data_IF_632410449653
#
_entry.id   IF_632410449653
#
_cell.length_a   1.000
_cell.length_b   1.000
_cell.length_c   1.000
_cell.angle_alpha   90.00
_cell.angle_beta   90.00
_cell.angle_gamma   90.00
#
_symmetry.space_group_name_H-M   'P 1'
#
loop_
_entity.id
_entity.type
_entity.pdbx_description
1 polymer ?
#
# COMPACT_ATOMS: atom_id res chain seq x y z
N UNK A 1 6.39 21.11 21.83
CA UNK A 1 7.06 22.39 20.72
C UNK A 1 7.20 21.04 19.56
N UNK A 2 6.72 21.06 18.44
CA UNK A 2 6.81 20.41 17.22
C UNK A 2 8.45 21.01 16.83
N UNK A 3 9.00 19.61 16.94
CA UNK A 3 10.44 19.66 16.32
C UNK A 3 10.39 19.22 15.00
N UNK A 4 11.55 19.91 13.90
CA UNK A 4 11.62 19.19 12.59
C UNK A 4 11.75 17.84 12.47
N UNK A 5 11.57 16.99 11.95
CA UNK A 5 11.67 15.98 11.66
C UNK A 5 13.33 15.51 11.26
N UNK A 6 14.09 14.50 11.73
CA UNK A 6 15.07 13.97 11.46
C UNK A 6 15.38 12.54 11.96
N UNK A 7 15.88 12.15 10.66
CA UNK A 7 16.35 10.51 10.90
C UNK A 7 17.79 10.08 10.64
N UNK A 8 18.40 9.97 11.37
CA UNK A 8 19.86 9.50 11.18
C UNK A 8 20.42 10.36 10.91
N UNK A 9 20.60 11.70 11.30
CA UNK A 9 20.85 13.35 11.69
C UNK A 9 20.74 14.01 10.85
N UNK A 10 19.75 13.38 9.48
CA UNK A 10 19.43 14.00 8.17
C UNK A 10 17.72 14.56 8.24
N UNK A 11 17.87 15.76 8.64
CA UNK A 11 16.60 15.82 8.29
C UNK A 11 15.91 16.09 7.14
N UNK A 12 14.25 15.86 7.46
CA UNK A 12 13.33 15.82 6.28
C UNK A 12 12.46 16.82 6.74
N UNK A 13 12.55 17.61 5.12
CA UNK A 13 12.01 18.59 4.74
C UNK A 13 10.66 18.28 3.74
N UNK A 14 9.97 20.06 3.27
CA UNK A 14 8.48 19.31 2.70
C UNK A 14 8.81 18.58 1.55
N UNK A 15 9.84 18.50 0.85
CA UNK A 15 10.38 17.95 -0.20
C UNK A 15 10.08 16.20 0.12
N UNK A 16 10.93 15.88 0.57
CA UNK A 16 11.07 14.48 1.49
C UNK A 16 9.77 14.51 1.47
N UNK A 17 9.17 14.70 2.87
CA UNK A 17 7.64 14.45 3.02
C UNK A 17 6.65 14.33 1.91
N UNK A 18 6.58 15.22 0.96
CA UNK A 18 5.75 15.22 -0.42
C UNK A 18 6.33 13.58 -0.75
N UNK A 19 7.19 13.31 -1.29
CA UNK A 19 7.64 12.26 -2.10
C UNK A 19 7.08 11.17 -1.45
N UNK A 20 7.51 10.72 -0.33
CA UNK A 20 7.12 9.97 1.04
C UNK A 20 5.70 9.52 1.11
N UNK A 21 5.14 10.63 0.94
CA UNK A 21 3.10 10.74 1.13
C UNK A 21 3.05 10.04 -0.71
N UNK A 22 3.66 10.63 -1.45
CA UNK A 22 3.33 10.25 -2.83
C UNK A 22 3.22 8.56 -2.66
N UNK A 23 4.36 8.27 -2.68
CA UNK A 23 4.99 6.75 -2.72
C UNK A 23 4.33 5.54 -2.22
N UNK A 24 4.07 6.37 -0.47
CA UNK A 24 3.22 5.46 0.42
C UNK A 24 1.39 5.29 -0.31
N UNK A 25 0.86 6.22 -0.97
CA UNK A 25 -0.21 6.36 -1.60
C UNK A 25 0.24 5.76 -2.75
N UNK A 26 0.87 5.65 -3.56
CA UNK A 26 0.79 4.81 -5.15
C UNK A 26 -0.08 3.40 -4.74
N UNK A 27 0.30 2.09 -3.93
CA UNK A 27 0.20 1.20 -4.16
C UNK A 27 -1.40 1.09 -3.41
N UNK A 28 -2.08 1.90 -2.55
CA UNK A 28 -3.45 1.68 -1.85
C UNK A 28 -4.28 2.53 -2.95
N UNK A 29 -3.79 3.06 -3.76
CA UNK A 29 -4.65 4.06 -4.48
C UNK A 29 -4.96 3.08 -5.75
N UNK A 30 -3.96 2.40 -6.04
CA UNK A 30 -4.02 0.97 -7.57
C UNK A 30 -4.95 -0.24 -6.86
N UNK A 31 -4.93 -0.46 -5.69
CA UNK A 31 -5.83 -1.83 -5.27
C UNK A 31 -6.68 -1.24 -5.10
N UNK A 32 -7.47 0.23 -4.06
CA UNK A 32 -8.54 0.49 -4.16
C UNK A 32 -9.64 1.06 -5.83
N UNK A 33 -8.73 1.48 -6.64
CA UNK A 33 -9.32 1.56 -8.13
C UNK A 33 -9.43 0.88 -8.24
N UNK A 34 -8.93 -0.29 -8.91
CA UNK A 34 -8.41 -1.08 -9.38
C UNK A 34 -9.39 -2.56 -9.17
N UNK A 35 -9.72 -2.52 -7.78
CA UNK A 35 -11.11 -3.22 -7.33
C UNK A 35 -12.53 -3.07 -7.45
N UNK A 36 -12.60 -1.59 -7.44
CA UNK A 36 -13.72 -0.87 -7.16
C UNK A 36 -14.02 -0.96 -9.21
N UNK A 37 -12.92 -0.93 -9.88
CA UNK A 37 -13.29 -1.14 -11.87
C UNK A 37 -13.47 -2.58 -12.17
N UNK A 38 -12.93 -3.06 -11.34
CA UNK A 38 -13.12 -4.84 -11.50
C UNK A 38 -14.77 -5.15 -10.70
N UNK A 39 -14.88 -4.47 -10.05
CA UNK A 39 -16.42 -4.71 -9.72
C UNK A 39 -17.14 -3.89 -10.58
N UNK A 40 -17.04 -2.69 -10.55
CA UNK A 40 -18.25 -2.27 -12.03
C UNK A 40 -18.29 -2.74 -13.04
N UNK A 41 -17.60 -3.53 -13.84
CA UNK A 41 -17.37 -4.07 -15.06
C UNK A 41 -18.00 -5.87 -14.64
N UNK A 42 -18.71 -6.00 -16.03
CA UNK A 42 -18.87 -7.54 -16.08
C UNK A 42 -17.70 -8.55 -16.60
N UNK A 43 -16.59 -7.89 -17.20
CA UNK A 43 -15.57 -8.45 -17.38
C UNK A 43 -14.71 -8.96 -16.18
N UNK A 44 -14.79 -7.91 -15.77
CA UNK A 44 -14.14 -7.91 -14.17
C UNK A 44 -15.04 -9.40 -12.89
N UNK A 45 -16.34 -8.92 -13.19
CA UNK A 45 -16.87 -9.65 -12.09
C UNK A 45 -17.32 -10.98 -12.85
N UNK A 46 -17.19 -11.42 -13.54
CA UNK A 46 -17.44 -12.78 -13.92
C UNK A 46 -16.32 -13.39 -14.22
N UNK A 47 -15.24 -13.17 -13.49
CA UNK A 47 -13.85 -13.85 -13.24
C UNK A 47 -13.89 -14.46 -12.00
N UNK A 48 -14.39 -13.89 -11.06
CA UNK A 48 -14.93 -14.44 -9.31
C UNK A 48 -15.88 -16.55 -9.67
N UNK A 49 -14.56 -17.12 -9.11
CA UNK A 49 -14.74 -18.47 -8.42
C UNK A 49 -15.93 -18.61 -7.77
N UNK A 50 -15.59 -18.60 -6.64
CA UNK A 50 -17.01 -18.02 -5.55
C UNK A 50 -17.57 -17.16 -5.50
N UNK A 51 -19.02 -17.38 -4.57
CA UNK A 51 -19.98 -16.39 -4.54
C UNK A 51 -19.74 -15.39 -3.12
N UNK A 52 -20.75 -14.61 -3.26
CA UNK A 52 -21.19 -13.85 -1.97
C UNK A 52 -19.92 -13.26 -1.75
N UNK A 53 -19.61 -12.56 -0.05
CA UNK A 53 -18.11 -12.43 -0.12
C UNK A 53 -16.65 -12.61 -0.43
N UNK A 54 -16.86 -13.91 -0.96
CA UNK A 54 -15.59 -14.70 -0.98
C UNK A 54 -14.83 -14.04 -2.31
N UNK A 55 -15.84 -13.84 -3.20
CA UNK A 55 -15.55 -13.48 -4.34
C UNK A 55 -14.57 -12.17 -4.54
N UNK A 56 -15.66 -11.22 -3.58
CA UNK A 56 -15.19 -9.54 -3.36
C UNK A 56 -13.65 -9.62 -3.04
N UNK A 57 -13.30 -11.45 -2.15
CA UNK A 57 -12.10 -11.57 -1.42
C UNK A 57 -10.90 -11.79 -2.91
N UNK A 58 -11.60 -12.83 -3.60
CA UNK A 58 -10.87 -13.08 -4.76
C UNK A 58 -10.21 -11.83 -5.52
N UNK A 59 -10.83 -10.74 -6.03
CA UNK A 59 -11.07 -9.59 -7.19
C UNK A 59 -10.02 -8.41 -5.69
N UNK A 60 -10.34 -8.27 -5.04
CA UNK A 60 -9.35 -7.21 -3.92
C UNK A 60 -8.21 -7.85 -3.61
N UNK A 61 -7.96 -9.92 -3.44
CA UNK A 61 -6.57 -10.30 -3.44
C UNK A 61 -6.09 -10.07 -4.51
N UNK A 62 -6.43 -10.49 -5.87
CA UNK A 62 -6.04 -10.33 -7.54
C UNK A 62 -5.17 -8.96 -7.51
N UNK A 63 -5.95 -7.65 -7.24
CA UNK A 63 -5.02 -6.38 -7.60
C UNK A 63 -4.23 -6.05 -6.44
N UNK A 64 -4.59 -6.10 -5.27
CA UNK A 64 -3.70 -6.02 -3.87
C UNK A 64 -2.27 -6.64 -4.40
N UNK A 65 -2.05 -8.19 -4.67
CA UNK A 65 -1.16 -9.17 -5.00
C UNK A 65 -0.47 -7.69 -5.99
N UNK A 66 -0.92 -7.81 -7.19
CA UNK A 66 -0.53 -7.04 -8.65
C UNK A 66 -0.09 -5.72 -7.94
N UNK A 67 -0.75 -4.64 -7.51
CA UNK A 67 -0.24 -3.47 -7.27
C UNK A 67 1.00 -3.25 -6.21
N UNK A 68 1.26 -4.62 -5.52
CA UNK A 68 2.14 -4.64 -4.08
C UNK A 68 3.24 -5.65 -4.87
N UNK A 69 2.86 -6.03 -5.79
CA UNK A 69 3.98 -7.05 -6.35
C UNK A 69 4.83 -8.06 -5.72
N UNK A 70 3.41 -8.52 -5.52
CA UNK A 70 3.32 -9.89 -4.37
C UNK A 70 3.62 -11.08 -5.46
N UNK A 71 2.48 -11.23 -6.35
CA UNK A 71 2.47 -12.83 -7.14
C UNK A 71 2.10 -13.24 -6.75
N UNK A 72 1.21 -13.99 -5.44
CA UNK A 72 0.18 -14.55 -4.92
C UNK A 72 -1.02 -14.32 -5.63
N UNK A 73 -1.81 -15.87 -5.60
CA UNK A 73 -3.33 -15.49 -6.09
C UNK A 73 -4.23 -15.96 -5.36
N UNK A 74 -5.34 -16.40 -5.42
CA UNK A 74 -6.50 -17.15 -4.94
C UNK A 74 -6.21 -18.36 -5.66
N UNK A 75 -5.96 -17.57 -6.64
CA UNK A 75 -6.25 -19.00 -8.07
C UNK A 75 -7.58 -19.43 -8.57
N UNK A 76 -8.71 -18.59 -7.74
CA UNK A 76 -10.54 -18.89 -8.22
C UNK A 76 -10.75 -18.40 -9.29
N UNK A 77 -9.69 -16.85 -9.44
CA UNK A 77 -9.60 -15.74 -9.92
C UNK A 77 -9.22 -16.45 -11.63
N UNK A 78 -10.40 -16.25 -12.34
CA UNK A 78 -9.75 -16.74 -13.73
C UNK A 78 -9.29 -15.28 -14.82
N UNK A 79 -8.17 -14.81 -14.09
CA UNK A 79 -7.36 -13.22 -14.81
C UNK A 79 -7.18 -13.71 -16.37
N UNK A 80 -6.62 -14.56 -17.46
CA UNK A 80 -6.68 -15.06 -18.45
C UNK A 80 -7.86 -14.35 -19.21
N UNK A 81 -8.05 -13.06 -19.23
CA UNK A 81 -8.84 -12.24 -19.91
C UNK A 81 -8.22 -10.83 -20.57
N UNK A 82 -8.66 -10.40 -21.16
CA UNK A 82 -7.58 -9.22 -21.73
C UNK A 82 -7.68 -8.09 -20.50
N UNK A 83 -8.89 -8.31 -19.87
CA UNK A 83 -9.38 -6.71 -18.92
C UNK A 83 -8.48 -6.90 -18.11
N UNK A 84 -8.12 -8.35 -17.07
CA UNK A 84 -8.04 -9.02 -16.18
C UNK A 84 -5.94 -8.60 -16.38
N UNK A 85 -5.38 -9.26 -17.37
CA UNK A 85 -4.04 -9.12 -18.18
C UNK A 85 -3.98 -7.40 -17.58
N UNK A 86 -4.70 -6.20 -18.64
CA UNK A 86 -4.12 -5.38 -18.93
C UNK A 86 -4.42 -4.64 -17.45
N UNK A 87 -4.86 -4.57 -16.57
CA UNK A 87 -5.56 -4.07 -15.31
C UNK A 87 -4.44 -4.50 -14.39
N UNK A 88 -4.09 -5.61 -14.47
CA UNK A 88 -3.20 -6.70 -13.50
C UNK A 88 -1.51 -5.98 -13.82
N UNK A 89 -1.48 -6.28 -15.01
CA UNK A 89 -0.37 -5.35 -15.44
C UNK A 89 0.13 -3.94 -15.34
N UNK A 90 -1.17 -2.86 -15.75
CA UNK A 90 -0.91 -1.86 -14.87
C UNK A 90 -0.83 -1.41 -13.54
N UNK A 91 -1.25 -2.23 -12.84
CA UNK A 91 -1.74 -2.14 -11.20
C UNK A 91 0.08 -2.47 -10.63
N UNK A 92 1.21 -3.87 -11.71
CA UNK A 92 2.42 -3.73 -11.26
C UNK A 92 3.12 -3.06 -11.61
N UNK A 93 3.30 -2.73 -12.79
CA UNK A 93 3.83 -1.50 -13.41
C UNK A 93 3.79 -0.12 -12.84
N UNK A 94 3.00 0.12 -12.34
CA UNK A 94 2.68 1.60 -11.87
C UNK A 94 3.15 1.33 -10.16
N UNK A 95 2.74 0.00 -9.67
CA UNK A 95 3.19 -0.34 -8.35
C UNK A 95 4.26 -0.46 -7.95
N UNK A 96 5.39 -0.77 -8.83
CA UNK A 96 6.88 -1.13 -9.31
C UNK A 96 7.26 0.57 -9.17
N UNK A 97 7.28 0.99 -10.41
CA UNK A 97 7.69 1.99 -11.20
C UNK A 97 7.37 3.22 -9.98
N UNK A 98 6.05 3.41 -10.05
CA UNK A 98 5.94 4.70 -8.93
C UNK A 98 6.05 4.78 -8.07
N UNK A 99 6.11 3.89 -7.03
CA UNK A 99 7.09 4.24 -5.66
C UNK A 99 8.49 4.19 -6.10
N UNK A 100 9.23 3.29 -6.72
CA UNK A 100 11.06 3.51 -7.51
C UNK A 100 10.96 4.85 -7.59
N UNK A 101 10.31 5.90 -8.68
CA UNK A 101 10.79 7.44 -8.74
C UNK A 101 10.77 8.25 -7.65
N UNK A 102 9.57 8.09 -6.87
CA UNK A 102 9.54 8.99 -5.45
C UNK A 102 10.72 8.53 -4.49
N UNK A 103 11.03 7.21 -4.41
CA UNK A 103 12.09 6.72 -3.19
C UNK A 103 13.67 7.06 -4.07
N UNK A 104 14.00 7.36 -5.26
CA UNK A 104 14.95 7.91 -6.07
C UNK A 104 14.80 9.15 -5.58
N UNK A 105 14.41 9.69 -6.01
CA UNK A 105 13.87 11.25 -5.45
C UNK A 105 14.13 11.50 -4.06
N UNK A 106 14.25 10.88 -3.17
CA UNK A 106 13.81 10.70 -2.11
C UNK A 106 15.91 10.88 -1.49
N UNK A 107 16.24 9.37 -2.42
CA UNK A 107 17.62 9.52 -1.78
C UNK A 107 18.72 10.31 -2.47
N UNK A 108 18.39 11.28 -3.75
CA UNK A 108 18.96 12.33 -4.10
C UNK A 108 19.24 13.78 -3.33
N UNK A 109 17.59 13.72 -2.76
CA UNK A 109 17.40 15.06 -2.12
C UNK A 109 18.65 14.36 -0.72
N UNK A 110 18.42 13.53 -0.10
CA UNK A 110 18.97 13.05 0.98
C UNK A 110 20.67 12.81 1.04
N UNK A 111 21.18 12.91 0.07
CA UNK A 111 22.64 12.93 -0.65
C UNK A 111 23.07 14.02 -0.03
N UNK A 112 22.10 15.58 -0.80
CA UNK A 112 23.07 16.83 -0.48
C UNK A 112 22.68 16.81 0.60
N UNK A 113 21.88 16.34 1.88
CA UNK A 113 22.20 17.06 3.26
C UNK A 113 23.26 16.64 4.20
N UNK A 114 23.62 17.38 5.08
CA UNK A 114 24.78 17.04 5.92
C UNK A 114 23.67 16.47 7.63
N UNK A 115 24.82 15.25 7.60
CA UNK A 115 24.41 14.74 8.97
C UNK A 115 24.80 15.53 10.30
N UNK A 116 23.72 15.62 11.12
CA UNK A 116 23.64 17.15 12.74
C UNK A 116 24.14 15.90 13.37
N UNK A 117 25.11 16.76 14.18
CA UNK A 117 25.01 15.78 15.77
C UNK A 117 24.23 15.43 16.39
N UNK A 118 23.75 14.41 17.48
CA UNK A 118 22.70 14.44 18.02
C UNK A 118 22.40 15.30 19.16
N UNK A 119 21.30 16.04 19.39
CA UNK A 119 21.33 17.08 20.26
C UNK A 119 19.94 16.42 21.31
N UNK A 120 19.58 17.67 22.67
CA UNK A 120 18.34 16.93 23.43
C UNK A 120 17.26 17.23 22.46
N UNK A 121 17.42 17.84 21.42
CA UNK A 121 16.07 17.49 20.43
C UNK A 121 15.89 16.59 19.96
N UNK A 122 17.36 15.39 19.82
CA UNK A 122 16.61 14.54 18.48
C UNK A 122 16.05 13.27 19.41
N UNK A 123 15.15 12.74 18.45
CA UNK A 123 14.48 11.10 19.09
C UNK A 123 15.43 10.18 18.73
N UNK A 124 15.54 9.52 19.80
CA UNK A 124 16.04 8.17 19.90
C UNK A 124 15.08 7.23 19.00
N UNK A 125 15.90 7.18 17.41
CA UNK A 125 15.23 6.06 16.48
C UNK A 125 15.55 4.30 17.03
N UNK A 126 15.88 4.36 17.93
CA UNK A 126 15.93 3.18 18.00
C UNK A 126 15.04 2.74 19.83
N UNK A 127 15.52 1.33 19.95
CA UNK A 127 14.67 0.46 21.19
C UNK A 127 13.03 0.74 21.24
N UNK A 128 12.97 0.38 22.45
CA UNK A 128 10.83 -0.19 21.85
C UNK A 128 10.10 1.03 22.00
N UNK A 129 10.26 2.06 22.35
CA UNK A 129 9.40 3.33 21.63
C UNK A 129 9.13 3.29 20.34
N UNK A 130 10.38 3.67 20.08
CA UNK A 130 10.46 4.09 18.21
C UNK A 130 10.01 2.39 17.66
N UNK A 131 10.67 1.43 17.50
CA UNK A 131 9.66 0.32 17.38
C UNK A 131 8.08 0.31 17.68
N UNK A 132 7.78 0.26 19.09
CA UNK A 132 6.31 0.72 18.64
C UNK A 132 5.61 1.60 17.90
N UNK A 133 6.29 2.70 18.12
CA UNK A 133 5.43 3.95 17.16
C UNK A 133 5.82 3.45 15.36
N UNK A 134 6.73 2.99 15.00
CA UNK A 134 6.75 2.39 13.69
C UNK A 134 5.77 1.31 13.25
N UNK A 135 5.78 0.35 14.34
CA UNK A 135 4.97 -0.68 14.21
C UNK A 135 2.99 0.12 13.78
N UNK A 136 2.81 0.91 15.44
CA UNK A 136 1.73 1.57 14.85
C UNK A 136 1.16 2.41 14.33
N UNK A 137 2.34 2.73 13.43
CA UNK A 137 2.10 3.75 11.86
C UNK A 137 1.67 2.72 11.16
N UNK A 138 2.39 1.87 10.99
CA UNK A 138 2.50 0.99 9.94
C UNK A 138 0.46 0.15 9.70
N UNK A 139 0.37 -0.38 11.07
CA UNK A 139 -0.77 -0.85 10.90
C UNK A 139 -2.38 0.06 10.99
N UNK A 140 -1.88 1.32 11.75
CA UNK A 140 -3.12 2.02 11.38
C UNK A 140 -2.85 2.89 10.25
N UNK A 141 -1.85 3.07 9.55
CA UNK A 141 -2.61 3.17 7.87
C UNK A 141 -2.69 2.21 7.08
N UNK A 142 -2.48 1.00 7.57
CA UNK A 142 -3.11 -0.10 6.41
C UNK A 142 -4.53 -0.34 6.45
N UNK A 143 -4.48 -0.11 8.14
CA UNK A 143 -6.14 -0.74 8.87
C UNK A 143 -7.01 0.56 8.24
N UNK A 144 -7.14 1.70 8.84
CA UNK A 144 -7.46 3.18 8.29
C UNK A 144 -7.91 3.05 6.14
N UNK A 145 -6.90 2.50 5.51
CA UNK A 145 -7.17 2.35 4.61
C UNK A 145 -7.84 1.14 3.90
N UNK A 146 -8.14 -0.28 4.73
CA UNK A 146 -8.63 -1.14 4.10
C UNK A 146 -9.54 -2.10 4.79
N UNK A 147 -9.58 -1.29 5.85
CA UNK A 147 -11.10 -1.79 6.60
C UNK A 147 -12.31 -1.92 5.83
N UNK A 148 -12.60 -0.61 5.44
CA UNK A 148 -14.15 -1.03 4.74
C UNK A 148 -14.15 -2.16 3.35
N UNK A 149 -13.14 -1.84 2.94
CA UNK A 149 -12.81 -3.21 1.94
C UNK A 149 -12.77 -4.91 2.28
N UNK A 150 -11.75 -4.87 3.60
CA UNK A 150 -11.52 -5.95 4.42
C UNK A 150 -12.97 -6.95 4.80
N UNK A 151 -13.64 -5.33 5.34
CA UNK A 151 -15.44 -5.67 5.99
C UNK A 151 -16.01 -6.22 5.27
N UNK A 152 -16.11 -6.07 3.81
CA UNK A 152 -17.03 -6.53 2.64
C UNK A 152 -16.90 -7.66 1.59
N UNK A 153 -15.59 -8.08 2.41
CA UNK A 153 -14.59 -9.47 1.61
C UNK A 153 -14.80 -10.35 3.12
N UNK A 154 -13.41 -10.63 3.35
CA UNK A 154 -13.01 -11.78 4.33
C UNK A 154 -13.79 -11.61 5.57
N UNK A 155 -14.01 -10.35 6.06
CA UNK A 155 -14.83 -10.30 7.27
C UNK A 155 -16.13 -10.62 7.67
N UNK A 156 -17.14 -10.29 6.14
CA UNK A 156 -18.01 -10.69 6.38
C UNK A 156 -17.90 -12.28 5.93
N UNK A 157 -17.53 -12.87 4.98
CA UNK A 157 -17.51 -14.00 5.19
C UNK A 157 -17.52 -14.77 6.03
N UNK A 158 -16.22 -14.31 7.20
CA UNK A 158 -16.43 -14.75 8.63
C UNK A 158 -16.94 -14.74 9.57
N UNK A 159 -18.13 -13.82 9.45
CA UNK A 159 -19.06 -14.00 10.09
C UNK A 159 -20.92 -14.48 9.58
N UNK A 160 -20.11 -14.99 8.13
CA UNK A 160 -21.53 -15.64 7.32
C UNK A 160 -21.62 -17.40 6.93
N UNK A 161 -20.37 -17.86 8.10
CA UNK A 161 -19.78 -19.16 8.04
C UNK A 161 -20.81 -19.85 9.12
N UNK A 162 -21.71 -21.04 9.09
CA UNK A 162 -22.58 -21.41 10.04
C UNK A 162 -21.55 -21.74 11.36
#
# INVERSE_FOLDING_TARGET
PGRTPEYLGKKIDVREMNMTALAILVTPMLVLLGSALAMMTDAGRSAMLNPGPHGFSEVLYAVSSAANNNGSAFAGLSANSPFWNCLLAFCMFVGRFGVIIPVMAIAGSLVSKKVQPASQGTLATHGALFIGLLIGTVLLVGALTFIPALALGPVAEHFSLP
#
